data_IF_795462679286
#
_entry.id   IF_795462679286
#
_cell.length_a   1.000
_cell.length_b   1.000
_cell.length_c   1.000
_cell.angle_alpha   90.00
_cell.angle_beta   90.00
_cell.angle_gamma   90.00
#
_symmetry.space_group_name_H-M   'P 1'
#
loop_
_entity.id
_entity.type
_entity.pdbx_description
1 polymer ?
#
# COMPACT_ATOMS: atom_id res chain seq x y z
N UNK A 1 10.17 15.14 -24.23
CA UNK A 1 9.06 14.81 -24.52
C UNK A 1 8.24 15.68 -22.84
N UNK A 2 7.50 16.87 -23.12
CA UNK A 2 6.91 16.88 -21.68
C UNK A 2 6.02 16.89 -21.34
N UNK A 3 5.85 16.18 -20.24
CA UNK A 3 4.36 15.50 -19.75
C UNK A 3 3.97 16.82 -19.60
N UNK A 4 2.81 17.28 -20.03
CA UNK A 4 2.07 18.50 -19.99
C UNK A 4 1.25 18.54 -18.99
N UNK A 5 1.22 19.32 -17.87
CA UNK A 5 1.08 19.37 -16.62
C UNK A 5 -0.75 19.06 -16.34
N UNK A 6 -0.46 17.65 -15.88
CA UNK A 6 -2.33 17.49 -15.00
C UNK A 6 -1.94 16.88 -13.84
N UNK A 7 -2.51 17.84 -12.98
CA UNK A 7 -3.22 17.38 -11.82
C UNK A 7 -3.02 16.01 -11.74
N UNK A 8 -2.36 15.14 -10.66
CA UNK A 8 -2.55 13.72 -9.82
C UNK A 8 -3.80 14.14 -8.82
N UNK A 9 -4.70 13.45 -9.60
CA UNK A 9 -6.08 13.01 -9.20
C UNK A 9 -5.78 11.90 -8.03
N UNK A 10 -6.49 12.68 -6.83
CA UNK A 10 -6.02 11.64 -5.55
C UNK A 10 -7.13 10.48 -5.82
N UNK A 11 -6.66 9.69 -5.66
CA UNK A 11 -7.03 8.33 -5.37
C UNK A 11 -7.70 7.45 -4.11
N UNK A 12 -9.01 6.95 -4.47
CA UNK A 12 -9.74 6.30 -3.93
C UNK A 12 -9.16 5.27 -3.25
N UNK A 13 -9.92 4.90 -1.25
CA UNK A 13 -8.76 3.71 -1.73
C UNK A 13 -9.58 2.37 -2.83
N UNK A 14 -10.77 2.26 -3.13
CA UNK A 14 -11.37 1.30 -3.83
C UNK A 14 -9.94 1.49 -5.44
N UNK A 15 -9.65 2.31 -5.62
CA UNK A 15 -8.79 2.73 -7.09
C UNK A 15 -7.39 2.22 -6.60
N UNK A 16 -7.02 2.40 -5.78
CA UNK A 16 -5.69 1.55 -4.63
C UNK A 16 -5.88 0.48 -4.77
N UNK A 17 -7.33 -0.45 -4.28
CA UNK A 17 -7.24 -1.69 -3.58
C UNK A 17 -7.21 -2.74 -5.17
N UNK A 18 -8.04 -1.94 -6.09
CA UNK A 18 -8.56 -2.54 -7.88
C UNK A 18 -6.94 -2.38 -8.19
N UNK A 19 -6.90 -1.11 -9.04
CA UNK A 19 -6.05 -0.89 -10.11
C UNK A 19 -4.69 -1.18 -10.10
N UNK A 20 -4.08 -0.39 -8.46
CA UNK A 20 -3.11 -0.29 -8.01
C UNK A 20 -2.19 -1.37 -6.84
N UNK A 21 -2.90 -2.50 -6.81
CA UNK A 21 -2.72 -3.61 -5.65
C UNK A 21 -2.36 -4.69 -6.75
N UNK A 22 -0.78 -5.37 -6.34
CA UNK A 22 -0.61 -6.23 -7.16
C UNK A 22 0.12 -7.30 -5.83
N UNK A 23 -0.70 -8.83 -6.16
CA UNK A 23 0.07 -9.46 -4.82
C UNK A 23 1.55 -9.56 -5.21
N UNK A 24 2.30 -10.11 -4.43
CA UNK A 24 3.88 -10.37 -4.41
C UNK A 24 4.57 -11.30 -3.84
N UNK A 25 5.35 -12.13 -4.03
CA UNK A 25 6.59 -12.71 -2.83
C UNK A 25 7.67 -11.62 -2.53
N UNK A 26 7.39 -11.30 -1.33
CA UNK A 26 8.27 -10.13 -1.33
C UNK A 26 9.83 -10.38 -1.45
N UNK A 27 10.22 -11.54 -1.55
CA UNK A 27 11.17 -12.40 -1.42
C UNK A 27 12.12 -12.12 -2.77
N UNK A 28 10.92 -11.74 -3.81
CA UNK A 28 11.94 -11.72 -5.21
C UNK A 28 12.26 -10.57 -5.82
N UNK A 29 11.77 -9.16 -4.44
CA UNK A 29 11.79 -8.02 -4.49
C UNK A 29 12.86 -7.38 -4.29
N UNK A 30 13.56 -6.07 -4.84
CA UNK A 30 15.23 -5.31 -3.84
C UNK A 30 14.45 -4.23 -3.22
N UNK A 31 13.93 -4.37 -2.06
CA UNK A 31 12.96 -3.16 -1.49
C UNK A 31 14.28 -2.66 -0.52
N UNK A 32 15.52 -2.81 -0.68
CA UNK A 32 16.61 -2.12 0.42
C UNK A 32 16.39 -0.66 0.24
N UNK A 33 15.85 -0.01 -0.46
CA UNK A 33 15.85 1.52 -0.62
C UNK A 33 14.10 1.88 0.14
N UNK A 34 13.73 1.43 0.55
CA UNK A 34 11.72 1.57 1.03
C UNK A 34 12.37 2.17 2.72
N UNK A 35 11.68 3.44 2.29
CA UNK A 35 11.35 4.11 3.90
C UNK A 35 10.89 2.82 4.81
N UNK A 36 10.59 2.46 5.94
CA UNK A 36 9.90 2.17 7.07
C UNK A 36 9.12 3.41 7.89
N UNK A 37 8.01 2.58 8.03
CA UNK A 37 6.64 3.12 8.66
C UNK A 37 5.92 1.85 9.43
N UNK A 38 5.70 2.23 10.69
CA UNK A 38 4.88 1.21 11.52
C UNK A 38 4.03 1.87 11.66
N UNK A 39 2.82 1.09 11.98
CA UNK A 39 1.71 1.69 12.39
C UNK A 39 0.78 -0.12 13.47
N UNK A 40 0.33 0.31 14.13
CA UNK A 40 0.03 -1.05 15.45
C UNK A 40 0.81 -2.32 14.82
N UNK A 41 1.44 -2.03 14.91
CA UNK A 41 2.90 -3.30 14.95
C UNK A 41 2.43 -3.78 13.03
N UNK A 42 2.13 -3.35 12.46
CA UNK A 42 2.08 -3.32 11.13
C UNK A 42 2.79 -2.43 10.57
N UNK A 43 3.91 -3.34 9.59
CA UNK A 43 5.36 -2.75 9.12
C UNK A 43 4.65 -2.27 7.46
N UNK A 44 5.17 -1.13 7.34
CA UNK A 44 4.59 -0.72 5.74
C UNK A 44 6.13 -0.33 5.40
N UNK A 45 6.60 -0.42 4.11
CA UNK A 45 7.77 0.05 3.15
C UNK A 45 7.16 0.81 2.42
N UNK A 46 7.92 2.06 1.94
CA UNK A 46 7.26 2.92 0.57
C UNK A 46 8.81 3.52 0.23
N UNK A 47 8.15 3.94 -0.65
CA UNK A 47 9.09 5.18 -1.33
C UNK A 47 7.91 6.25 -1.93
N UNK A 48 8.80 7.38 -2.23
CA UNK A 48 8.44 8.51 -2.65
C UNK A 48 9.00 8.27 -4.29
N UNK A 49 8.17 9.39 -4.67
CA UNK A 49 8.58 9.86 -5.90
C UNK A 49 9.25 10.88 -6.00
N UNK A 50 10.14 11.27 -6.71
CA UNK A 50 10.77 12.34 -6.61
C UNK A 50 10.14 13.38 -6.25
N UNK A 51 8.79 13.79 -7.21
CA UNK A 51 7.92 15.13 -7.01
C UNK A 51 7.61 14.53 -5.39
N UNK A 52 7.29 13.80 -4.71
CA UNK A 52 6.15 13.66 -3.77
C UNK A 52 5.20 13.54 -3.31
N UNK A 53 4.56 13.50 -4.97
CA UNK A 53 2.95 13.44 -4.91
C UNK A 53 2.56 11.91 -5.11
N UNK A 54 3.63 11.14 -5.48
CA UNK A 54 3.09 9.65 -5.86
C UNK A 54 4.29 8.63 -4.62
N UNK A 55 3.82 7.60 -4.17
CA UNK A 55 4.48 6.13 -3.31
C UNK A 55 4.28 5.02 -4.15
N UNK A 56 4.92 4.35 -3.89
CA UNK A 56 4.99 2.43 -4.08
C UNK A 56 5.09 2.46 -2.76
N UNK A 57 4.29 1.40 -2.39
CA UNK A 57 3.98 0.59 -0.67
C UNK A 57 3.93 -0.56 -1.18
N UNK A 58 4.49 -1.27 0.38
CA UNK A 58 4.81 -2.50 0.19
C UNK A 58 4.33 -2.72 1.97
N UNK A 59 3.41 -3.70 1.83
CA UNK A 59 2.73 -3.66 3.04
C UNK A 59 1.96 -5.48 2.99
N UNK A 60 1.00 -5.66 4.04
CA UNK A 60 0.56 -7.34 4.09
C UNK A 60 -1.00 -6.57 4.29
N UNK A 61 -1.87 -7.49 3.77
CA UNK A 61 -3.39 -8.00 4.07
C UNK A 61 -3.22 -9.41 4.19
N UNK A 62 -3.92 -9.60 5.32
CA UNK A 62 -4.06 -11.05 5.85
C UNK A 62 -3.19 -12.02 5.64
N UNK A 63 -2.24 -11.48 6.08
CA UNK A 63 -0.72 -12.33 6.01
C UNK A 63 -0.34 -12.39 4.50
N UNK A 64 -0.83 -12.10 3.03
CA UNK A 64 0.22 -11.64 2.02
C UNK A 64 0.64 -10.42 1.93
N UNK A 65 1.62 -10.57 1.41
CA UNK A 65 2.56 -9.44 1.12
C UNK A 65 1.75 -8.91 -0.42
N UNK A 66 1.70 -7.37 -0.36
CA UNK A 66 1.22 -6.42 -1.18
C UNK A 66 2.21 -5.72 -1.56
N UNK A 67 1.75 -4.75 -3.22
CA UNK A 67 3.01 -3.96 -3.53
C UNK A 67 2.09 -3.38 -4.28
N UNK A 68 1.46 -1.80 -3.63
CA UNK A 68 0.48 -0.79 -4.00
C UNK A 68 1.48 0.00 -4.60
N UNK A 69 1.15 0.52 -6.39
CA UNK A 69 2.11 1.14 -6.76
C UNK A 69 1.30 2.60 -7.53
N UNK A 70 2.44 3.31 -7.38
CA UNK A 70 1.63 5.11 -8.15
C UNK A 70 0.77 5.41 -7.24
N UNK A 71 0.98 5.10 -5.75
CA UNK A 71 -0.36 5.79 -4.91
C UNK A 71 -0.23 7.04 -4.55
N UNK A 72 -1.10 8.01 -5.13
CA UNK A 72 -0.95 9.57 -4.39
C UNK A 72 -1.44 9.74 -3.26
N UNK A 73 -0.30 10.39 -2.70
CA UNK A 73 0.08 10.87 -1.46
C UNK A 73 -1.21 11.71 -0.79
N UNK A 74 -1.73 12.73 -1.82
CA UNK A 74 -2.80 13.52 -1.02
C UNK A 74 -1.90 15.01 -0.63
N UNK A 75 -0.98 14.88 -0.54
CA UNK A 75 -0.04 15.89 -0.19
C UNK A 75 0.38 15.53 1.00
N UNK A 76 0.19 14.54 1.91
CA UNK A 76 0.66 14.10 3.34
C UNK A 76 0.34 12.46 3.36
N UNK A 77 1.73 11.76 2.75
CA UNK A 77 2.44 10.27 2.69
C UNK A 77 1.50 9.77 3.88
N UNK A 78 2.11 10.17 5.23
CA UNK A 78 2.15 9.40 6.29
C UNK A 78 0.48 8.90 6.89
N UNK A 79 -0.08 10.01 6.55
CA UNK A 79 -1.82 10.54 6.22
C UNK A 79 -2.25 9.02 5.76
N UNK A 80 -1.48 9.31 4.29
CA UNK A 80 -2.40 8.63 3.34
C UNK A 80 -1.47 6.86 3.45
N UNK A 81 -1.00 7.01 4.45
CA UNK A 81 -0.67 5.44 5.02
C UNK A 81 -1.55 5.12 6.16
N UNK A 82 -1.43 6.16 6.83
CA UNK A 82 -2.55 5.57 8.13
C UNK A 82 -4.16 5.31 7.49
N UNK A 83 -4.60 6.04 6.43
CA UNK A 83 -5.62 5.80 5.56
C UNK A 83 -5.73 4.24 4.98
N UNK A 84 -4.73 3.97 4.10
CA UNK A 84 -4.54 2.53 3.62
C UNK A 84 -4.37 1.70 4.78
N UNK A 85 -4.34 1.93 6.20
CA UNK A 85 -4.15 0.78 7.16
C UNK A 85 -5.48 0.84 8.00
N UNK A 86 -6.07 1.91 8.14
CA UNK A 86 -7.97 1.38 8.47
C UNK A 86 -8.45 0.63 7.38
N UNK A 87 -8.33 1.09 6.23
CA UNK A 87 -8.62 -0.29 5.14
C UNK A 87 -8.60 -1.21 5.01
N UNK A 88 -7.15 -1.58 5.57
CA UNK A 88 -6.73 -3.19 5.59
C UNK A 88 -7.66 -3.64 6.64
N UNK A 89 -7.19 -3.25 7.81
CA UNK A 89 -8.42 -3.22 9.12
C UNK A 89 -9.77 -3.75 8.88
N UNK A 90 -10.40 -2.71 8.59
CA UNK A 90 -11.95 -3.30 7.89
C UNK A 90 -11.62 -4.24 7.12
N UNK A 91 -11.15 -4.32 6.61
CA UNK A 91 -11.28 -5.69 5.47
C UNK A 91 -10.98 -7.05 5.87
N UNK A 92 -10.16 -6.62 6.44
CA UNK A 92 -9.91 -7.86 7.51
C UNK A 92 -10.76 -8.53 8.73
N UNK A 93 -11.33 -7.17 8.95
CA UNK A 93 -12.29 -7.59 10.24
C UNK A 93 -13.55 -8.23 9.26
N UNK A 94 -13.64 -7.56 8.31
CA UNK A 94 -14.84 -8.00 7.20
C UNK A 94 -14.59 -9.54 6.37
N UNK A 95 -13.65 -10.30 6.26
CA UNK A 95 -13.18 -11.33 5.74
C UNK A 95 -11.91 -11.49 6.51
N UNK A 96 -12.47 -12.39 7.78
CA UNK A 96 -11.09 -12.78 8.97
C UNK A 96 -9.98 -13.83 8.14
N UNK A 97 -9.08 -13.98 8.11
CA UNK A 97 -7.88 -14.86 7.39
C UNK A 97 -8.26 -16.41 7.74
N UNK A 98 -8.48 -16.77 7.38
CA UNK A 98 -8.91 -18.37 7.33
C UNK A 98 -7.79 -18.77 7.76
N UNK A 99 -7.99 -19.51 9.39
CA UNK A 99 -6.80 -19.93 9.74
C UNK A 99 -6.51 -21.25 9.46
N UNK A 100 -5.26 -21.72 8.46
CA UNK A 100 -5.56 -22.61 7.74
C UNK A 100 -5.25 -23.80 9.07
N UNK A 101 -5.38 -24.03 10.09
CA UNK A 101 -5.34 -24.67 10.86
C UNK A 101 -6.59 -25.29 11.51
N UNK A 102 -8.07 -24.64 11.03
CA UNK A 102 -9.09 -24.71 11.50
C UNK A 102 -9.93 -25.66 10.20
N UNK A 103 -8.75 -25.86 9.42
CA UNK A 103 -9.28 -27.69 8.70
C UNK A 103 -8.80 -28.52 8.66
N UNK A 104 -8.65 -28.80 9.92
CA UNK A 104 -8.34 -30.52 10.08
C UNK A 104 -8.93 -30.92 11.29
#
# INVERSE_FOLDING_TARGET
MSLIGGEIKPDTMQDVFSDKCHRINIENYDIYHFDEYTIEDRKYRYRLSNSMELMTIVCKLAGQDLLLVSVCTNNDHEARLREIHEYIKQREASNPPQDPKRAL
#
